data_IF_765345515774
#
_entry.id   IF_765345515774
#
_cell.length_a   1.000
_cell.length_b   1.000
_cell.length_c   1.000
_cell.angle_alpha   90.00
_cell.angle_beta   90.00
_cell.angle_gamma   90.00
#
_symmetry.space_group_name_H-M   'P 1'
#
loop_
_entity.id
_entity.type
_entity.pdbx_description
1 polymer ?
#
# COMPACT_ATOMS: atom_id res chain seq x y z
N UNK A 1 -8.03 0.14 -3.10
CA UNK A 1 -6.95 1.35 -2.26
C UNK A 1 -8.93 2.71 -3.02
N UNK A 2 -8.54 2.94 -4.25
CA UNK A 2 -9.42 4.09 -4.69
C UNK A 2 -10.67 3.53 -4.57
N UNK A 3 -11.57 2.24 -4.34
CA UNK A 3 -12.61 2.40 -4.02
C UNK A 3 -13.44 3.08 -2.19
N UNK A 4 -12.52 2.85 -1.69
CA UNK A 4 -12.53 3.21 -0.15
C UNK A 4 -12.23 4.59 -0.47
N UNK A 5 -11.79 5.27 -0.50
CA UNK A 5 -11.31 6.37 -0.68
C UNK A 5 -12.33 7.68 -1.29
N UNK A 6 -13.09 7.08 -2.84
CA UNK A 6 -13.73 7.58 -3.48
C UNK A 6 -15.20 7.23 -2.22
N UNK A 7 -15.43 6.17 -1.21
CA UNK A 7 -16.68 6.28 -0.72
C UNK A 7 -16.53 7.27 0.61
N UNK A 8 -15.44 7.47 1.46
CA UNK A 8 -14.84 8.19 2.43
C UNK A 8 -15.50 9.70 1.70
N UNK A 9 -14.70 10.23 1.24
CA UNK A 9 -14.54 11.38 0.21
C UNK A 9 -16.11 12.04 0.39
N UNK A 10 -17.14 10.82 -0.07
CA UNK A 10 -18.62 10.70 -0.24
C UNK A 10 -19.50 11.12 1.23
N UNK A 11 -18.58 10.55 2.16
CA UNK A 11 -19.40 10.66 3.65
C UNK A 11 -19.98 9.15 3.73
N UNK A 12 -19.43 8.33 3.02
CA UNK A 12 -20.34 7.04 3.23
C UNK A 12 -19.32 6.04 4.18
N UNK A 13 -20.25 5.20 4.58
CA UNK A 13 -19.44 4.35 6.03
C UNK A 13 -18.62 3.03 5.15
N UNK A 14 -17.35 2.70 5.76
CA UNK A 14 -16.58 2.52 4.74
C UNK A 14 -15.97 1.02 6.18
N UNK A 15 -16.46 0.15 5.43
CA UNK A 15 -15.75 -1.27 5.93
C UNK A 15 -14.62 -2.29 4.95
N UNK A 16 -13.30 -2.37 5.33
CA UNK A 16 -12.56 -2.61 5.02
C UNK A 16 -11.28 -3.78 5.61
N UNK A 17 -10.59 -4.52 4.81
CA UNK A 17 -9.63 -5.52 6.04
C UNK A 17 -8.45 -4.46 6.20
N UNK A 18 -8.21 -4.30 7.72
CA UNK A 18 -6.85 -3.54 8.41
C UNK A 18 -5.80 -3.86 7.69
N UNK A 19 -5.73 -3.95 6.34
CA UNK A 19 -4.18 -4.48 6.01
C UNK A 19 -3.84 -3.71 4.66
N UNK A 20 -2.40 -3.62 4.28
CA UNK A 20 -2.22 -2.28 3.50
C UNK A 20 -2.53 -1.46 3.50
N UNK A 21 -2.97 -1.01 2.09
CA UNK A 21 -3.01 0.63 1.96
C UNK A 21 -4.42 1.18 2.54
N UNK A 22 -5.26 0.45 2.63
CA UNK A 22 -6.41 1.14 3.67
C UNK A 22 -5.99 1.48 4.76
N UNK A 23 -4.98 0.56 5.38
CA UNK A 23 -4.35 0.98 6.54
C UNK A 23 -3.95 2.60 7.33
N UNK A 24 -3.50 3.38 5.86
CA UNK A 24 -3.25 4.77 5.91
C UNK A 24 -4.38 5.66 6.77
N UNK A 25 -5.66 5.45 5.40
CA UNK A 25 -6.54 6.63 5.81
C UNK A 25 -7.89 5.98 6.71
N UNK A 26 -7.99 4.67 6.56
CA UNK A 26 -9.40 3.74 7.80
C UNK A 26 -8.51 3.69 9.00
N UNK A 27 -9.33 3.97 10.04
CA UNK A 27 -9.43 3.74 11.49
C UNK A 27 -10.60 3.42 11.80
N UNK A 28 -11.04 2.88 13.54
CA UNK A 28 -11.74 3.01 14.23
C UNK A 28 -12.50 4.15 14.73
N UNK A 29 -12.37 5.46 14.36
CA UNK A 29 -12.80 6.82 14.55
C UNK A 29 -13.71 7.22 12.89
N UNK A 30 -13.02 6.68 12.16
CA UNK A 30 -13.73 6.80 10.86
C UNK A 30 -14.25 5.94 9.35
N UNK A 31 -14.21 4.67 10.42
CA UNK A 31 -14.83 3.61 9.46
C UNK A 31 -14.66 2.54 10.65
N UNK A 32 -14.61 0.97 9.73
CA UNK A 32 -14.59 -0.07 10.32
C UNK A 32 -13.47 -0.98 9.66
N UNK A 33 -12.56 -1.24 10.35
CA UNK A 33 -11.60 -1.69 9.88
C UNK A 33 -11.48 -3.33 10.61
N UNK A 34 -11.72 -3.95 9.30
CA UNK A 34 -11.88 -5.68 9.61
C UNK A 34 -10.39 -6.28 9.98
N UNK A 35 -10.52 -6.59 11.40
CA UNK A 35 -9.43 -7.71 11.95
C UNK A 35 -8.60 -8.84 10.73
N UNK A 36 -7.33 -8.81 10.35
CA UNK A 36 -6.78 -9.57 10.07
C UNK A 36 -6.56 -10.76 10.77
N UNK A 37 -6.20 -11.97 10.71
CA UNK A 37 -5.74 -13.32 11.79
C UNK A 37 -4.92 -13.25 11.70
N UNK A 38 -3.83 -13.98 9.93
CA UNK A 38 -2.54 -14.31 9.63
C UNK A 38 -2.80 -13.72 8.33
N UNK A 39 -1.28 -14.02 8.35
CA UNK A 39 -1.13 -13.79 6.59
C UNK A 39 -0.95 -15.50 6.05
N UNK A 40 -1.66 -15.65 4.83
CA UNK A 40 -1.90 -16.92 4.93
C UNK A 40 -0.77 -17.18 3.18
N UNK A 41 -0.26 -17.87 2.69
CA UNK A 41 0.16 -18.26 1.28
C UNK A 41 -1.05 -18.35 0.34
N UNK A 42 -0.70 -17.49 -1.03
CA UNK A 42 -1.37 -17.76 -1.93
C UNK A 42 -0.91 -19.18 -2.75
N UNK A 43 -2.02 -20.23 -3.31
CA UNK A 43 -1.73 -21.40 -3.61
C UNK A 43 -1.18 -21.09 -4.82
N UNK A 44 -1.52 -20.78 -5.53
CA UNK A 44 -1.52 -20.83 -7.10
C UNK A 44 -1.35 -19.51 -7.89
N UNK A 45 -1.09 -19.53 -9.16
CA UNK A 45 -1.21 -18.45 -10.16
C UNK A 45 -0.11 -17.15 -10.18
N UNK A 46 0.46 -16.38 -10.54
CA UNK A 46 1.60 -15.63 -10.30
C UNK A 46 1.98 -14.80 -9.52
N UNK A 47 0.96 -15.08 -8.18
CA UNK A 47 1.91 -14.67 -6.81
C UNK A 47 2.25 -15.82 -6.03
N UNK A 48 1.55 -17.16 -6.16
CA UNK A 48 1.84 -18.25 -5.37
C UNK A 48 2.98 -18.29 -4.74
N UNK A 49 3.34 -18.21 -3.19
CA UNK A 49 3.59 -18.29 -2.59
C UNK A 49 3.74 -17.11 -1.82
N UNK A 50 3.26 -15.85 -2.21
CA UNK A 50 3.16 -14.50 -1.65
C UNK A 50 2.44 -14.73 -0.31
N UNK A 51 2.13 -13.35 0.14
CA UNK A 51 1.07 -13.71 1.46
C UNK A 51 0.15 -12.79 0.92
N UNK A 52 -1.25 -13.14 1.53
CA UNK A 52 -2.23 -12.37 1.52
C UNK A 52 -2.83 -12.52 3.10
N UNK A 53 -3.37 -11.23 3.28
CA UNK A 53 -4.00 -10.88 4.61
C UNK A 53 -5.35 -12.11 4.68
N UNK A 54 -5.83 -12.73 5.71
CA UNK A 54 -6.53 -13.51 5.62
C UNK A 54 -7.59 -12.82 6.87
N UNK A 55 -8.62 -12.19 6.47
CA UNK A 55 -9.44 -11.51 7.21
C UNK A 55 -10.24 -11.74 8.45
N UNK A 56 -11.09 -11.52 9.47
CA UNK A 56 -12.33 -11.87 10.25
C UNK A 56 -13.23 -12.00 9.54
N UNK A 57 -14.21 -13.31 8.97
CA UNK A 57 -15.29 -13.50 8.97
C UNK A 57 -16.18 -12.86 10.40
N UNK A 58 -15.75 -13.15 11.43
CA UNK A 58 -16.35 -12.57 12.72
C UNK A 58 -16.61 -11.32 12.68
N UNK A 59 -15.11 -10.44 12.66
CA UNK A 59 -15.09 -9.01 12.99
C UNK A 59 -16.35 -8.17 11.52
N UNK A 60 -16.04 -8.98 10.24
CA UNK A 60 -17.11 -8.53 9.47
C UNK A 60 -18.23 -8.17 9.63
N UNK A 61 -18.79 -9.92 10.01
CA UNK A 61 -19.85 -9.96 10.07
C UNK A 61 -20.71 -8.95 11.50
N UNK A 62 -19.96 -8.62 12.34
CA UNK A 62 -19.92 -7.81 13.46
C UNK A 62 -20.23 -6.25 12.53
N UNK A 63 -19.21 -5.74 12.00
CA UNK A 63 -19.48 -4.31 11.42
C UNK A 63 -20.38 -4.22 10.20
N UNK A 64 -20.81 -5.46 9.50
CA UNK A 64 -21.85 -5.19 8.83
C UNK A 64 -23.16 -5.25 9.74
N UNK A 65 -23.37 -6.19 10.76
CA UNK A 65 -24.70 -5.30 11.58
C UNK A 65 -24.91 -4.23 11.90
N UNK A 66 -23.78 -4.12 12.74
CA UNK A 66 -23.36 -2.09 13.10
C UNK A 66 -23.95 -1.32 12.25
N UNK A 67 -23.33 -1.29 10.99
CA UNK A 67 -23.55 -0.81 10.53
C UNK A 67 -25.28 -0.37 9.70
N UNK A 68 -26.18 -1.47 9.75
CA UNK A 68 -27.20 -1.84 9.35
C UNK A 68 -28.35 -1.68 10.69
N UNK A 69 -27.66 -1.76 11.87
CA UNK A 69 -28.78 -1.19 13.12
C UNK A 69 -28.54 -0.16 13.30
N UNK A 70 -27.45 0.81 13.29
CA UNK A 70 -26.99 1.56 13.58
C UNK A 70 -26.36 2.34 12.68
N UNK A 71 -27.40 3.51 11.58
CA UNK A 71 -27.24 3.87 11.05
C UNK A 71 -26.75 5.78 11.38
N UNK A 72 -27.52 6.03 12.20
CA UNK A 72 -26.33 7.34 12.86
C UNK A 72 -25.34 7.17 13.09
N UNK A 73 -24.54 6.29 13.83
CA UNK A 73 -23.41 5.69 13.71
C UNK A 73 -22.69 5.79 12.94
N UNK A 74 -23.35 4.92 11.76
CA UNK A 74 -22.45 4.89 10.51
C UNK A 74 -22.42 6.16 9.85
N UNK A 75 -23.78 7.03 10.06
CA UNK A 75 -23.23 8.18 8.92
C UNK A 75 -22.48 9.29 9.77
N UNK A 76 -22.43 9.24 10.93
CA UNK A 76 -21.17 10.02 11.99
C UNK A 76 -19.74 9.59 11.46
N UNK A 77 -19.61 8.16 11.35
CA UNK A 77 -18.58 7.87 10.77
C UNK A 77 -18.13 8.38 9.10
N UNK A 78 -19.04 8.14 8.81
CA UNK A 78 -18.90 8.06 6.93
C UNK A 78 -18.38 10.08 6.95
N UNK A 79 -19.48 10.59 7.39
CA UNK A 79 -19.00 12.04 7.92
C UNK A 79 -17.30 12.27 8.28
N UNK A 80 -16.34 11.63 9.11
CA UNK A 80 -15.88 11.49 9.96
C UNK A 80 -14.91 11.34 8.59
N UNK A 81 -14.94 10.29 8.02
CA UNK A 81 -14.22 10.14 7.02
C UNK A 81 -14.25 10.71 6.00
N UNK A 82 -14.96 11.73 5.46
CA UNK A 82 -14.91 12.55 4.49
C UNK A 82 -14.25 13.76 5.12
N UNK A 83 -14.18 14.42 6.14
CA UNK A 83 -13.33 15.37 6.87
C UNK A 83 -11.78 14.67 6.56
N UNK A 84 -11.10 13.81 7.26
CA UNK A 84 -10.07 13.18 7.02
C UNK A 84 -9.32 13.17 5.61
N UNK A 85 -10.29 12.46 4.23
CA UNK A 85 -10.13 12.76 2.93
C UNK A 85 -9.59 14.25 2.74
N UNK A 86 -10.66 15.02 2.85
CA UNK A 86 -10.48 16.63 2.43
C UNK A 86 -9.55 17.30 3.03
N UNK A 87 -9.30 16.84 4.12
CA UNK A 87 -7.71 17.44 5.28
C UNK A 87 -6.31 16.83 5.07
N UNK A 88 -6.55 15.59 4.75
CA UNK A 88 -5.26 14.98 4.76
C UNK A 88 -4.96 14.40 3.54
N UNK A 89 -5.83 14.10 2.49
CA UNK A 89 -6.00 13.21 1.42
C UNK A 89 -5.54 13.76 0.44
N UNK A 90 -5.95 14.92 0.21
CA UNK A 90 -6.48 15.64 -1.16
C UNK A 90 -4.59 15.84 -2.10
N UNK A 91 -5.12 16.07 -3.01
CA UNK A 91 -3.41 16.45 -3.92
C UNK A 91 -2.95 17.71 -3.51
N UNK A 92 -3.39 18.27 -2.59
CA UNK A 92 -2.72 19.65 -2.39
C UNK A 92 -2.20 19.20 -0.96
N UNK A 93 -2.98 18.42 0.00
CA UNK A 93 -2.01 18.19 1.44
C UNK A 93 -0.93 16.88 1.06
N UNK A 94 -1.16 15.79 -0.22
CA UNK A 94 -0.54 14.80 -0.36
C UNK A 94 1.10 15.60 -1.17
N UNK A 95 0.61 16.66 -2.20
CA UNK A 95 2.27 16.89 -2.76
C UNK A 95 2.89 18.07 -2.02
N UNK A 96 2.16 18.51 -0.45
CA UNK A 96 2.93 19.30 0.29
C UNK A 96 3.92 18.23 1.23
N UNK A 97 3.30 16.97 1.04
CA UNK A 97 4.16 16.26 2.45
C UNK A 97 5.58 15.69 0.94
N UNK A 98 4.98 15.43 -0.33
CA UNK A 98 6.12 15.00 -1.01
C UNK A 98 7.08 16.11 -1.57
N UNK A 99 6.81 17.54 -1.43
CA UNK A 99 7.78 18.95 -1.81
C UNK A 99 8.84 18.57 -0.79
N UNK A 100 7.83 18.52 0.78
CA UNK A 100 9.08 18.43 1.77
C UNK A 100 10.09 17.40 2.07
N UNK A 101 9.91 16.28 1.50
CA UNK A 101 10.34 14.52 1.78
C UNK A 101 11.61 15.55 0.58
N UNK A 102 11.65 15.67 -0.87
CA UNK A 102 11.84 16.38 -1.94
C UNK A 102 12.82 17.37 -1.46
N UNK A 103 12.89 17.83 -0.43
CA UNK A 103 13.80 19.13 0.27
C UNK A 103 15.25 18.83 0.69
N UNK A 104 14.30 17.82 1.36
CA UNK A 104 15.49 17.28 2.66
C UNK A 104 16.16 16.38 1.49
N UNK A 105 15.76 15.04 0.84
CA UNK A 105 16.75 14.65 -0.43
C UNK A 105 17.30 15.51 -0.64
N UNK A 106 17.11 16.65 -1.44
CA UNK A 106 18.10 17.18 -2.28
C UNK A 106 19.45 17.84 -1.33
N UNK A 107 18.87 18.14 0.07
CA UNK A 107 19.85 18.64 0.84
C UNK A 107 20.97 18.11 0.99
N UNK A 108 20.76 16.79 0.96
CA UNK A 108 21.67 15.94 1.29
C UNK A 108 23.12 15.43 0.65
N UNK A 109 24.32 15.53 1.07
CA UNK A 109 25.57 15.53 0.14
C UNK A 109 25.21 14.07 -0.86
N UNK A 110 26.29 14.30 -2.18
CA UNK A 110 25.84 13.36 -2.85
C UNK A 110 26.33 12.06 -2.43
N UNK A 111 25.51 10.77 -2.93
CA UNK A 111 25.69 9.36 -2.31
C UNK A 111 27.36 9.23 -3.27
N UNK A 112 27.89 8.80 -2.02
CA UNK A 112 29.93 8.33 -2.69
C UNK A 112 29.39 7.48 -3.85
N UNK A 113 30.32 7.81 -4.46
CA UNK A 113 30.63 6.73 -5.98
C UNK A 113 30.24 5.27 -6.08
N UNK A 114 30.78 4.75 -4.87
CA UNK A 114 30.73 3.10 -4.83
C UNK A 114 29.51 2.73 -3.98
N UNK A 115 27.99 3.59 -3.69
CA UNK A 115 26.52 3.54 -3.89
C UNK A 115 26.51 3.47 -4.95
N UNK A 116 26.51 4.83 -6.29
CA UNK A 116 26.10 5.30 -7.18
C UNK A 116 26.23 4.24 -8.27
N UNK A 117 27.72 3.91 -8.16
CA UNK A 117 27.71 2.30 -9.28
C UNK A 117 26.64 1.29 -9.19
N UNK A 118 25.78 1.06 -8.06
CA UNK A 118 25.43 -0.08 -7.67
C UNK A 118 23.79 0.07 -8.05
N UNK A 119 23.40 1.44 -8.53
CA UNK A 119 22.35 1.85 -8.53
C UNK A 119 21.86 1.53 -9.96
N UNK A 120 23.37 1.71 -10.72
CA UNK A 120 22.72 1.29 -12.74
C UNK A 120 23.69 0.24 -12.65
N UNK A 121 22.59 -0.52 -12.64
CA UNK A 121 22.57 -2.17 -13.07
C UNK A 121 23.63 -2.44 -14.36
N UNK A 122 25.27 -2.25 -14.54
CA UNK A 122 25.88 -2.36 -15.77
C UNK A 122 25.35 -3.80 -15.56
N UNK A 123 24.34 -3.81 -16.76
CA UNK A 123 24.40 -5.73 -17.90
C UNK A 123 25.98 -5.44 -18.34
N UNK A 124 26.78 -6.59 -17.49
CA UNK A 124 27.64 -7.16 -17.99
C UNK A 124 27.28 -8.06 -19.23
N UNK A 125 28.39 -7.32 -20.58
CA UNK A 125 28.17 -7.54 -21.97
C UNK A 125 28.18 -9.43 -21.39
N UNK A 126 27.05 -10.07 -22.86
CA UNK A 126 27.30 -11.26 -22.43
C UNK A 126 28.45 -11.74 -24.00
N UNK A 127 29.23 -12.16 -23.52
CA UNK A 127 30.72 -12.73 -24.44
C UNK A 127 30.30 -14.11 -25.40
N UNK A 128 29.49 -13.95 -26.09
CA UNK A 128 29.65 -14.96 -27.18
C UNK A 128 30.65 -14.87 -28.06
N UNK A 129 31.33 -16.25 -27.96
CA UNK A 129 31.88 -17.11 -29.30
C UNK A 129 33.03 -15.93 -29.70
N UNK A 130 34.51 -17.12 -29.76
CA UNK A 130 34.49 -17.28 -30.79
C UNK A 130 35.81 -18.91 -30.81
N UNK A 131 35.95 -19.50 -32.03
CA UNK A 131 36.25 -20.93 -31.83
C UNK A 131 37.70 -21.11 -32.06
N UNK A 132 38.49 -22.27 -31.35
CA UNK A 132 39.88 -23.34 -31.66
C UNK A 132 41.27 -22.42 -31.98
N UNK A 133 42.08 -23.50 -32.00
CA UNK A 133 42.49 -24.84 -31.59
C UNK A 133 43.11 -25.59 -31.28
N UNK A 134 43.57 -26.63 -31.00
CA UNK A 134 43.76 -28.06 -30.68
C UNK A 134 45.27 -27.67 -30.40
N UNK A 135 45.71 -28.30 -29.06
CA UNK A 135 46.75 -29.19 -29.30
C UNK A 135 46.77 -30.71 -28.30
N UNK A 136 47.48 -31.65 -28.59
CA UNK A 136 47.58 -32.89 -28.06
C UNK A 136 48.94 -32.71 -27.17
N UNK A 137 48.21 -33.52 -25.64
CA UNK A 137 48.86 -35.44 -25.29
C UNK A 137 48.20 -36.04 -24.60
#
# INVERSE_FOLDING_TARGET
GRPHVEAMAMGLPVIATNWSGPTEYLNEANGYPVAVHDLVPIPDGPFAGHLWADPSVRDLRTHMRRVAHHPREAREKGLQGRRDMVEKYTPQALSAQVLLLLEELTAQPPLPPSLSAAAHGEEAPSSSSSARPRRKQ
#
